data_IF_638552933827
#
_entry.id   IF_638552933827
#
_cell.length_a   1.000
_cell.length_b   1.000
_cell.length_c   1.000
_cell.angle_alpha   90.00
_cell.angle_beta   90.00
_cell.angle_gamma   90.00
#
_symmetry.space_group_name_H-M   'P 1'
#
loop_
_entity.id
_entity.type
_entity.pdbx_description
1 polymer ?
#
# COMPACT_ATOMS: atom_id res chain seq x y z
N UNK A 1 0.49 14.40 -5.79
CA UNK A 1 0.42 13.00 -5.43
C UNK A 1 1.79 12.40 -6.25
N UNK A 2 1.79 11.53 -5.12
CA UNK A 2 3.35 10.45 -5.79
C UNK A 2 2.71 8.83 -5.33
N UNK A 3 1.67 8.13 -5.91
CA UNK A 3 1.20 7.14 -5.51
C UNK A 3 2.43 6.47 -5.16
N UNK A 4 2.30 5.23 -4.15
CA UNK A 4 3.18 3.98 -4.14
C UNK A 4 2.28 2.99 -4.80
N UNK A 5 3.13 1.99 -5.48
CA UNK A 5 2.91 0.89 -6.27
C UNK A 5 3.12 -0.62 -5.67
N UNK A 6 2.10 -0.92 -4.68
CA UNK A 6 2.30 -2.50 -4.48
C UNK A 6 2.06 -3.52 -5.79
N UNK A 7 3.86 -3.96 -5.87
CA UNK A 7 4.10 -4.98 -6.91
C UNK A 7 4.44 -6.25 -6.77
N UNK A 8 3.45 -6.96 -7.37
CA UNK A 8 3.82 -8.54 -7.02
C UNK A 8 5.00 -9.02 -7.93
N UNK A 9 5.93 -9.84 -7.75
CA UNK A 9 7.11 -10.30 -7.94
C UNK A 9 6.91 -10.61 -9.38
N UNK A 10 6.23 -11.71 -9.40
CA UNK A 10 5.71 -12.30 -10.79
C UNK A 10 5.26 -11.49 -12.05
N UNK A 11 5.24 -10.11 -12.13
CA UNK A 11 4.75 -9.44 -12.65
C UNK A 11 6.08 -9.27 -13.61
N UNK A 12 7.17 -8.79 -12.78
CA UNK A 12 8.28 -9.18 -13.91
C UNK A 12 8.69 -9.82 -15.02
N UNK A 13 8.20 -11.24 -14.78
CA UNK A 13 8.41 -12.04 -15.31
C UNK A 13 7.21 -12.21 -16.74
N UNK A 14 6.07 -11.76 -16.08
CA UNK A 14 4.92 -12.04 -16.90
C UNK A 14 4.75 -10.73 -18.01
N UNK A 15 5.15 -9.35 -17.43
CA UNK A 15 4.99 -8.32 -17.97
C UNK A 15 5.94 -7.35 -17.89
N UNK A 16 6.91 -7.55 -18.21
CA UNK A 16 8.30 -6.59 -18.27
C UNK A 16 7.99 -5.14 -18.66
N UNK A 17 7.62 -5.06 -20.06
CA UNK A 17 7.18 -3.55 -20.66
C UNK A 17 6.44 -3.55 -19.76
N UNK A 18 5.50 -3.71 -19.28
CA UNK A 18 4.80 -2.48 -18.12
C UNK A 18 5.89 -2.24 -16.93
N UNK A 19 6.37 -2.96 -16.13
CA UNK A 19 7.48 -2.57 -15.22
C UNK A 19 8.93 -1.17 -15.81
N UNK A 20 9.36 -1.70 -17.04
CA UNK A 20 9.99 -0.53 -17.57
C UNK A 20 9.07 0.84 -17.53
N UNK A 21 8.24 0.73 -18.00
CA UNK A 21 7.04 1.84 -17.95
C UNK A 21 6.87 2.38 -16.89
N UNK A 22 6.46 1.53 -15.76
CA UNK A 22 6.57 2.12 -14.58
C UNK A 22 7.12 2.83 -14.01
N UNK A 23 8.42 1.72 -13.82
CA UNK A 23 10.12 2.34 -13.62
C UNK A 23 10.70 4.08 -14.27
N UNK A 24 9.55 4.45 -15.24
CA UNK A 24 10.05 5.67 -15.69
C UNK A 24 9.30 6.87 -14.77
N UNK A 25 8.22 6.55 -13.77
CA UNK A 25 7.44 7.19 -13.08
C UNK A 25 8.36 7.53 -11.78
N UNK A 26 8.15 8.32 -10.98
CA UNK A 26 8.80 8.85 -9.52
C UNK A 26 7.86 8.38 -8.74
N UNK A 27 7.21 7.29 -8.89
CA UNK A 27 6.20 6.41 -7.98
C UNK A 27 7.34 5.36 -7.21
N UNK A 28 7.22 5.44 -5.77
CA UNK A 28 7.71 4.19 -5.01
C UNK A 28 6.96 3.30 -4.83
N UNK A 29 7.71 1.90 -4.71
CA UNK A 29 7.38 0.63 -5.31
C UNK A 29 7.63 -0.04 -3.78
N UNK A 30 5.93 -0.92 -3.23
CA UNK A 30 6.64 -2.06 -2.42
C UNK A 30 6.45 -3.45 -3.39
N UNK A 31 7.07 -4.21 -2.12
CA UNK A 31 6.56 -5.18 -2.80
C UNK A 31 5.32 -6.14 -2.55
N UNK A 32 4.59 -6.80 -3.58
CA UNK A 32 3.97 -7.33 -3.22
C UNK A 32 3.05 -8.61 -2.85
N UNK A 33 4.33 -9.93 -2.18
CA UNK A 33 4.66 -11.19 -2.31
C UNK A 33 4.80 -11.42 -4.05
N UNK A 34 5.29 -13.13 -3.74
CA UNK A 34 5.28 -13.25 -5.54
C UNK A 34 4.18 -13.09 -5.99
N UNK A 35 3.16 -13.97 -5.82
CA UNK A 35 1.50 -13.88 -6.67
C UNK A 35 0.48 -14.13 -5.65
N UNK A 36 -0.50 -13.69 -6.14
CA UNK A 36 -1.52 -13.70 -5.51
C UNK A 36 -2.02 -15.31 -4.84
N UNK A 37 -1.70 -16.38 -5.52
CA UNK A 37 -1.60 -17.42 -4.85
C UNK A 37 -0.03 -18.30 -3.97
N UNK A 38 0.57 -16.80 -3.94
CA UNK A 38 1.56 -17.42 -2.68
C UNK A 38 1.23 -16.51 -1.94
N UNK A 39 0.23 -17.55 -0.96
CA UNK A 39 -0.09 -16.38 0.16
C UNK A 39 0.47 -16.81 1.61
N UNK A 40 0.93 -15.42 2.23
CA UNK A 40 2.13 -15.48 3.81
C UNK A 40 0.70 -15.76 4.69
N UNK A 41 -0.06 -17.35 4.43
CA UNK A 41 -1.02 -17.35 5.65
C UNK A 41 -0.64 -18.99 5.74
N UNK A 42 -1.57 -19.52 6.63
CA UNK A 42 -1.86 -20.77 7.28
C UNK A 42 -0.55 -21.57 7.71
N UNK A 43 0.16 -22.79 7.48
CA UNK A 43 1.19 -23.35 7.71
C UNK A 43 2.28 -23.65 6.47
N UNK A 44 2.63 -22.29 5.85
CA UNK A 44 3.78 -21.96 5.22
C UNK A 44 4.70 -22.08 5.96
N UNK A 45 6.01 -22.70 5.43
CA UNK A 45 7.32 -22.84 6.76
C UNK A 45 7.70 -21.43 6.32
N UNK A 46 8.54 -21.00 6.99
CA UNK A 46 9.18 -19.92 7.26
C UNK A 46 10.25 -19.49 6.31
N UNK A 47 10.76 -20.58 5.70
CA UNK A 47 12.05 -20.99 4.16
C UNK A 47 11.26 -21.19 2.96
N UNK A 48 10.29 -21.26 2.76
CA UNK A 48 9.18 -20.97 1.83
C UNK A 48 8.67 -19.55 1.43
N UNK A 49 8.05 -18.85 2.85
CA UNK A 49 8.01 -17.57 2.85
C UNK A 49 9.33 -16.61 2.65
N UNK A 50 10.71 -17.28 3.42
CA UNK A 50 11.50 -16.16 3.14
C UNK A 50 11.61 -16.48 1.54
N UNK A 51 11.76 -17.29 1.01
CA UNK A 51 11.62 -17.24 -0.75
C UNK A 51 10.73 -16.30 -1.12
N UNK A 52 9.35 -16.90 -0.87
CA UNK A 52 8.64 -15.82 -1.86
C UNK A 52 9.22 -14.09 -1.70
N UNK A 53 9.70 -14.07 -0.72
CA UNK A 53 9.94 -12.43 -0.06
C UNK A 53 10.83 -11.78 -0.90
N UNK A 54 12.36 -12.88 -0.59
CA UNK A 54 13.45 -12.74 -1.40
C UNK A 54 13.20 -12.92 -3.26
N UNK A 55 12.76 -13.31 -3.83
CA UNK A 55 12.46 -13.57 -5.00
C UNK A 55 11.65 -12.57 -5.70
N UNK A 56 10.54 -11.97 -5.01
CA UNK A 56 9.79 -11.14 -5.17
C UNK A 56 10.33 -9.78 -5.28
N UNK A 57 11.47 -9.15 -4.10
CA UNK A 57 12.33 -7.91 -3.81
C UNK A 57 13.06 -7.85 -5.55
N UNK A 58 13.98 -9.35 -5.58
CA UNK A 58 14.82 -9.05 -6.36
C UNK A 58 14.53 -9.47 -7.85
N UNK A 59 13.53 -9.84 -8.35
CA UNK A 59 12.71 -9.60 -9.13
C UNK A 59 12.39 -8.09 -9.48
N UNK A 60 12.00 -7.28 -8.54
CA UNK A 60 11.30 -6.37 -9.13
C UNK A 60 12.71 -4.94 -9.11
N UNK A 61 13.83 -5.27 -8.21
CA UNK A 61 14.75 -4.34 -8.00
C UNK A 61 15.22 -4.74 -9.45
N UNK A 62 15.22 -5.13 -10.37
CA UNK A 62 15.87 -5.46 -11.62
C UNK A 62 15.29 -4.03 -12.68
N UNK A 63 14.21 -3.61 -12.59
CA UNK A 63 13.47 -2.07 -12.90
C UNK A 63 13.67 -1.02 -12.22
N UNK A 64 14.61 -1.30 -10.63
CA UNK A 64 14.62 0.30 -10.00
C UNK A 64 15.94 0.11 -10.19
N UNK A 65 16.27 1.46 -9.73
CA UNK A 65 17.49 1.77 -9.25
C UNK A 65 17.57 1.73 -7.89
N UNK A 66 16.71 2.16 -7.20
CA UNK A 66 16.30 1.63 -5.42
C UNK A 66 16.16 0.70 -5.16
N UNK A 67 16.66 0.25 -3.76
CA UNK A 67 15.88 -0.83 -3.34
C UNK A 67 14.98 -0.66 -2.83
N UNK A 68 14.29 -1.59 -2.94
CA UNK A 68 12.64 -1.43 -2.78
C UNK A 68 12.61 -1.71 -1.25
N UNK A 69 11.99 -0.89 -0.63
CA UNK A 69 12.06 -0.92 1.20
C UNK A 69 10.62 -1.02 1.70
N UNK A 70 9.67 -1.07 0.87
CA UNK A 70 8.07 -1.07 1.77
C UNK A 70 7.37 -2.36 0.98
N UNK A 71 6.77 -3.19 1.81
CA UNK A 71 5.79 -4.16 1.70
C UNK A 71 4.30 -3.45 2.34
N UNK A 72 3.74 -4.78 1.68
CA UNK A 72 2.22 -4.76 1.67
C UNK A 72 2.18 -6.07 1.21
N UNK A 73 1.82 -6.89 2.49
CA UNK A 73 1.43 -8.27 1.80
C UNK A 73 0.33 -8.37 0.91
N UNK A 74 0.21 -9.82 0.04
CA UNK A 74 -1.24 -10.29 -0.62
C UNK A 74 -2.35 -10.30 0.52
N UNK A 75 -2.83 -9.90 -0.17
CA UNK A 75 -4.53 -9.51 0.77
C UNK A 75 -4.38 -9.07 2.31
N UNK A 76 -2.95 -8.10 2.84
CA UNK A 76 -2.67 -8.12 3.97
C UNK A 76 -2.57 -9.11 5.22
N UNK A 77 -2.46 -10.68 4.98
CA UNK A 77 -2.04 -11.88 5.36
C UNK A 77 -0.72 -11.73 5.70
N UNK A 78 -0.56 -11.73 6.60
CA UNK A 78 0.63 -12.41 7.19
C UNK A 78 0.54 -14.00 8.04
N UNK A 79 2.13 -14.24 8.29
CA UNK A 79 2.20 -15.41 9.22
C UNK A 79 3.08 -14.80 10.54
N UNK A 80 3.46 -15.64 11.53
CA UNK A 80 4.18 -14.87 12.58
C UNK A 80 5.64 -14.68 12.71
N UNK A 81 6.03 -15.30 11.01
CA UNK A 81 7.97 -14.82 10.78
C UNK A 81 7.51 -14.25 9.75
N UNK A 82 6.46 -13.10 9.27
CA UNK A 82 6.39 -12.71 8.37
C UNK A 82 7.44 -10.84 8.40
N UNK A 83 6.80 -10.24 9.83
CA UNK A 83 7.82 -9.70 10.16
C UNK A 83 9.15 -9.14 10.22
N UNK A 84 10.05 -10.62 10.81
CA UNK A 84 11.45 -10.72 10.63
C UNK A 84 11.93 -11.32 9.22
N UNK A 85 11.08 -11.88 8.80
CA UNK A 85 11.76 -12.31 7.04
C UNK A 85 11.77 -10.84 6.40
N UNK A 86 10.60 -9.89 6.44
CA UNK A 86 10.89 -8.72 5.90
C UNK A 86 12.45 -7.90 6.10
N UNK A 87 12.40 -7.82 7.74
CA UNK A 87 13.72 -7.25 8.06
C UNK A 87 14.88 -8.07 7.38
N UNK A 88 15.42 -9.27 7.83
CA UNK A 88 16.29 -10.12 7.18
C UNK A 88 15.66 -9.43 5.58
N UNK A 89 15.30 -9.60 5.07
CA UNK A 89 15.48 -9.33 3.34
C UNK A 89 15.26 -7.58 3.58
N UNK A 90 15.83 -6.79 4.39
CA UNK A 90 16.34 -5.48 4.05
C UNK A 90 15.06 -4.77 3.89
N UNK A 91 13.50 -4.64 3.77
CA UNK A 91 12.74 -3.95 4.21
C UNK A 91 12.24 -3.00 5.89
N UNK A 92 11.99 -2.29 5.34
CA UNK A 92 12.16 -1.04 6.57
C UNK A 92 10.85 -0.84 6.79
N UNK A 93 9.69 -0.87 6.37
CA UNK A 93 8.52 -0.84 6.79
C UNK A 93 7.23 -1.23 6.08
N UNK A 94 6.25 -1.95 6.56
CA UNK A 94 5.12 -2.47 5.94
C UNK A 94 3.65 -1.33 6.24
N UNK A 95 2.98 -2.00 5.05
CA UNK A 95 1.20 -1.74 5.19
C UNK A 95 0.26 -2.85 5.54
N UNK A 96 0.93 -3.26 6.10
CA UNK A 96 -0.60 -4.70 6.32
C UNK A 96 -1.32 -4.26 7.40
N UNK A 97 -0.87 -3.99 8.70
CA UNK A 97 -1.92 -4.03 9.74
C UNK A 97 -2.51 -2.91 9.85
N UNK A 98 -4.10 -2.88 10.58
CA UNK A 98 -4.96 -1.97 10.57
C UNK A 98 -5.38 -1.52 12.28
N UNK A 99 -4.31 -1.62 13.12
CA UNK A 99 -4.41 -1.76 14.39
C UNK A 99 -3.96 -0.22 15.02
N UNK A 100 -3.83 0.65 14.15
CA UNK A 100 -3.55 2.29 14.68
C UNK A 100 -3.57 2.98 13.73
N UNK A 101 -4.01 3.95 14.28
CA UNK A 101 -3.83 5.24 12.92
C UNK A 101 -2.95 6.24 12.78
N UNK A 102 -1.54 6.15 13.60
CA UNK A 102 -0.24 6.82 13.22
C UNK A 102 0.78 5.47 13.12
N UNK A 103 1.66 6.15 12.15
CA UNK A 103 2.75 5.55 11.91
C UNK A 103 3.64 4.85 13.30
N UNK A 104 4.38 3.79 13.38
CA UNK A 104 4.47 3.36 14.63
C UNK A 104 6.11 2.50 14.33
N UNK A 105 6.78 2.44 14.93
CA UNK A 105 8.10 2.12 15.39
C UNK A 105 8.30 -0.07 16.22
N UNK A 106 8.21 -0.70 15.85
CA UNK A 106 8.25 -2.18 16.58
C UNK A 106 9.47 -2.63 16.33
N UNK A 107 9.73 -3.57 17.33
CA UNK A 107 10.92 -4.66 17.37
C UNK A 107 10.90 -6.08 16.89
N UNK A 108 11.56 -6.64 16.17
CA UNK A 108 11.92 -7.98 15.64
C UNK A 108 13.16 -8.63 16.01
N UNK A 109 13.50 -10.04 15.71
CA UNK A 109 14.53 -10.36 16.49
C UNK A 109 15.63 -10.04 15.08
N UNK A 110 15.00 -9.37 13.82
CA UNK A 110 15.97 -9.69 13.45
C UNK A 110 16.62 -7.75 13.22
N UNK A 111 15.67 -7.03 13.96
CA UNK A 111 16.02 -5.78 14.05
C UNK A 111 14.57 -4.48 14.12
N UNK A 112 14.55 -3.41 13.66
CA UNK A 112 13.42 -2.39 13.65
C UNK A 112 12.79 -2.73 12.15
N UNK A 113 11.28 -2.39 12.43
CA UNK A 113 10.47 -2.53 11.10
C UNK A 113 9.70 -1.12 12.06
N UNK A 114 8.87 -0.31 10.47
CA UNK A 114 7.74 0.42 11.00
C UNK A 114 6.55 0.03 10.19
N UNK A 115 5.28 -0.06 11.12
CA UNK A 115 4.28 0.13 10.61
C UNK A 115 4.01 1.60 9.49
N UNK A 116 3.31 1.02 8.91
CA UNK A 116 2.44 2.18 8.41
C UNK A 116 0.56 1.91 8.39
N UNK A 117 -0.06 2.49 9.48
CA UNK A 117 -1.36 1.76 9.48
C UNK A 117 -2.46 2.08 7.94
N UNK A 118 -2.88 1.04 7.66
CA UNK A 118 -3.56 1.15 6.33
C UNK A 118 -4.82 0.81 6.64
N UNK A 119 -6.05 1.91 6.21
CA UNK A 119 -6.68 2.29 6.01
C UNK A 119 -7.91 0.93 5.55
N UNK A 120 -8.68 0.00 6.01
CA UNK A 120 -9.49 -0.87 5.70
C UNK A 120 -10.73 -0.67 5.33
N UNK A 121 -11.25 0.32 6.38
CA UNK A 121 -12.76 0.88 5.80
C UNK A 121 -13.22 1.68 4.87
N UNK A 122 -11.97 1.99 4.34
CA UNK A 122 -11.65 2.86 2.88
C UNK A 122 -11.06 2.25 2.07
N UNK A 123 -10.90 0.96 1.74
CA UNK A 123 -10.06 0.58 0.56
C UNK A 123 -11.22 0.51 -0.49
N UNK A 124 -11.36 0.58 -1.46
CA UNK A 124 -12.26 0.24 -2.48
C UNK A 124 -13.00 -1.07 -2.96
N UNK A 125 -12.11 -1.90 -2.72
CA UNK A 125 -12.71 -3.37 -2.64
C UNK A 125 -13.44 -3.79 -1.69
N UNK A 126 -13.26 -3.04 -0.32
CA UNK A 126 -14.47 -3.36 0.91
C UNK A 126 -15.27 -2.99 0.46
N UNK A 127 -15.26 -1.47 0.13
CA UNK A 127 -16.65 0.04 0.13
C UNK A 127 -17.45 -0.96 -1.08
N UNK A 128 -16.59 -0.91 -1.90
CA UNK A 128 -17.25 -1.25 -3.49
C UNK A 128 -17.82 -2.64 -4.03
N UNK A 129 -17.40 -3.66 -3.05
CA UNK A 129 -17.61 -5.06 -3.43
C UNK A 129 -18.02 -6.00 -2.43
N UNK A 130 -17.41 -5.60 -1.21
CA UNK A 130 -18.36 -6.25 0.16
C UNK A 130 -19.07 -6.05 0.97
N UNK A 131 -19.32 -4.79 0.99
CA UNK A 131 -20.41 -4.16 1.60
C UNK A 131 -21.41 -3.02 0.32
N UNK A 132 -21.49 -2.98 -0.98
CA UNK A 132 -21.98 -2.94 -1.88
C UNK A 132 -21.73 -1.45 -1.62
N UNK A 133 -21.53 -0.50 -1.65
CA UNK A 133 -21.73 1.04 -1.88
C UNK A 133 -21.17 1.44 -3.28
N UNK A 134 -21.94 2.30 -3.87
CA UNK A 134 -22.23 2.90 -5.17
C UNK A 134 -20.51 4.11 -4.29
N UNK A 135 -20.29 4.11 -6.23
CA UNK A 135 -19.25 4.91 -6.72
C UNK A 135 -19.41 6.34 -5.62
N UNK A 136 -20.28 6.81 -5.86
CA UNK A 136 -20.41 8.55 -4.93
C UNK A 136 -20.60 8.22 -3.95
N UNK A 137 -21.05 7.40 -3.55
CA UNK A 137 -21.20 6.81 -1.42
C UNK A 137 -19.41 6.60 -1.07
N UNK A 138 -19.25 6.24 -2.03
CA UNK A 138 -17.10 5.90 -1.27
C UNK A 138 -16.58 7.53 -1.49
N UNK A 139 -16.73 7.92 -2.80
CA UNK A 139 -15.98 8.99 -3.27
C UNK A 139 -16.67 10.21 -1.67
N UNK A 140 -17.53 10.35 -1.17
CA UNK A 140 -18.12 11.02 -0.28
C UNK A 140 -17.65 10.66 1.45
N UNK A 141 -17.31 8.97 1.48
CA UNK A 141 -16.63 8.61 2.56
C UNK A 141 -15.13 9.26 2.62
N UNK A 142 -14.32 9.01 1.39
CA UNK A 142 -13.29 9.75 1.66
C UNK A 142 -12.96 10.86 2.00
N UNK A 143 -13.79 11.31 1.29
CA UNK A 143 -13.88 13.32 1.24
C UNK A 143 -13.99 13.73 2.64
N UNK A 144 -15.09 12.86 3.48
CA UNK A 144 -15.60 13.62 4.89
C UNK A 144 -14.64 12.64 5.85
N UNK A 145 -13.81 11.80 5.89
CA UNK A 145 -12.83 11.12 6.16
C UNK A 145 -11.77 12.26 6.23
N UNK A 146 -11.19 12.33 5.19
CA UNK A 146 -10.20 13.82 5.04
C UNK A 146 -10.76 14.82 5.70
N UNK A 147 -11.46 15.22 5.80
CA UNK A 147 -12.52 17.05 6.03
C UNK A 147 -11.97 16.75 7.80
N UNK A 148 -12.18 15.31 8.58
CA UNK A 148 -12.42 15.39 10.11
C UNK A 148 -10.77 15.07 10.59
N UNK A 149 -10.11 14.52 9.20
CA UNK A 149 -8.34 14.09 9.77
C UNK A 149 -8.03 15.59 9.59
N UNK A 150 -7.70 16.38 8.67
CA UNK A 150 -7.64 17.69 8.21
C UNK A 150 -7.92 18.31 9.70
N UNK A 151 -9.14 18.43 10.40
CA UNK A 151 -9.45 19.56 11.65
C UNK A 151 -8.97 18.80 12.94
N UNK A 152 -9.25 17.49 12.94
CA UNK A 152 -8.19 16.60 14.09
C UNK A 152 -6.40 17.03 14.07
N UNK A 153 -5.95 17.18 12.51
CA UNK A 153 -5.08 17.41 12.62
C UNK A 153 -4.21 18.89 12.93
N UNK A 154 -5.15 19.81 12.44
CA UNK A 154 -4.90 21.01 13.49
C UNK A 154 -4.67 21.36 15.05
N UNK A 155 -6.10 20.21 15.41
CA UNK A 155 -5.55 20.31 17.22
C UNK A 155 -5.01 19.60 18.00
N UNK A 156 -4.50 18.64 17.35
CA UNK A 156 -4.37 17.30 18.26
C UNK A 156 -2.75 16.96 17.90
N UNK A 157 -2.40 17.15 16.18
CA UNK A 157 -1.23 16.98 15.62
C UNK A 157 -1.27 15.91 14.47
N UNK A 158 -0.35 15.57 13.60
CA UNK A 158 -0.59 15.07 12.13
C UNK A 158 -1.55 13.70 12.33
N UNK A 159 -1.97 13.33 11.36
CA UNK A 159 -2.88 12.21 11.07
C UNK A 159 -2.53 11.82 9.61
N UNK A 160 -2.73 10.14 10.00
CA UNK A 160 -2.39 9.62 8.28
C UNK A 160 -4.06 9.13 7.60
N UNK A 161 -4.32 9.39 6.10
CA UNK A 161 -4.93 8.68 5.35
C UNK A 161 -3.95 8.05 4.21
N UNK A 162 -4.10 6.57 4.84
CA UNK A 162 -3.74 5.56 3.47
C UNK A 162 -4.98 4.85 2.76
N UNK A 163 -5.17 5.09 1.79
CA UNK A 163 -5.72 5.21 0.80
C UNK A 163 -5.38 4.23 -0.55
N UNK A 164 -6.32 2.77 -0.44
CA UNK A 164 -5.65 1.98 -1.14
C UNK A 164 -6.92 1.53 -2.76
N UNK A 165 -6.28 1.60 -3.02
CA UNK A 165 -7.21 1.84 -4.95
C UNK A 165 -6.73 0.88 -6.11
N UNK A 166 -7.02 -0.68 -6.00
CA UNK A 166 -6.91 -1.64 -7.17
C UNK A 166 -7.29 -1.72 -8.34
N UNK A 167 -6.56 -0.96 -9.24
CA UNK A 167 -6.50 -0.65 -11.14
C UNK A 167 -7.48 -1.52 -11.50
N UNK A 168 -7.51 -3.03 -11.44
CA UNK A 168 -8.52 -3.55 -12.02
C UNK A 168 -10.31 -3.17 -11.74
N UNK A 169 -10.23 -2.73 -10.59
CA UNK A 169 -11.74 -1.98 -9.57
C UNK A 169 -11.97 -1.06 -10.27
N UNK A 170 -11.26 -0.03 -9.63
CA UNK A 170 -11.60 1.36 -10.22
C UNK A 170 -11.03 2.26 -11.16
N UNK A 171 -9.98 1.63 -11.96
CA UNK A 171 -9.50 2.22 -12.98
C UNK A 171 -10.49 1.60 -14.51
N UNK A 172 -11.89 0.67 -14.09
CA UNK A 172 -12.85 0.02 -15.47
C UNK A 172 -13.56 1.62 -15.68
N UNK A 173 -14.16 2.02 -16.90
CA UNK A 173 -14.52 2.86 -17.58
C UNK A 173 -15.61 3.67 -16.77
N UNK A 174 -16.48 2.98 -16.14
CA UNK A 174 -17.14 3.29 -15.58
C UNK A 174 -17.26 3.67 -14.23
N UNK A 175 -16.21 3.58 -13.50
CA UNK A 175 -15.51 4.27 -12.36
C UNK A 175 -14.31 4.65 -11.94
N UNK A 176 -13.42 5.15 -12.99
CA UNK A 176 -12.70 6.27 -13.17
C UNK A 176 -12.50 7.34 -12.77
N UNK A 177 -14.10 8.02 -13.25
CA UNK A 177 -14.58 9.19 -12.56
C UNK A 177 -14.42 9.28 -11.32
N UNK A 178 -15.29 8.55 -10.73
CA UNK A 178 -15.09 8.24 -8.89
C UNK A 178 -13.40 8.92 -8.08
N UNK A 179 -12.65 8.07 -8.90
CA UNK A 179 -11.21 8.44 -8.80
C UNK A 179 -10.87 9.54 -8.80
N UNK A 180 -11.05 10.18 -10.30
CA UNK A 180 -10.95 11.59 -10.31
C UNK A 180 -11.13 12.65 -9.77
N UNK A 181 -12.60 12.52 -9.12
CA UNK A 181 -12.92 13.70 -8.77
C UNK A 181 -12.91 13.51 -7.08
N UNK A 182 -12.36 11.99 -6.47
CA UNK A 182 -11.32 11.77 -4.92
C UNK A 182 -10.24 12.28 -5.15
N UNK A 183 -9.21 12.33 -6.19
CA UNK A 183 -7.91 13.24 -6.39
C UNK A 183 -8.41 14.58 -6.57
N UNK A 184 -8.76 14.78 -7.15
CA UNK A 184 -9.29 16.48 -7.14
C UNK A 184 -9.41 17.13 -5.65
N UNK A 185 -10.49 16.45 -5.13
CA UNK A 185 -11.31 16.81 -3.67
C UNK A 185 -9.77 16.79 -2.95
N UNK A 186 -9.28 16.04 -2.99
CA UNK A 186 -7.85 15.96 -2.22
C UNK A 186 -6.24 16.59 -2.15
N UNK A 187 -6.22 16.63 -3.72
CA UNK A 187 -5.14 17.21 -4.10
C UNK A 187 -4.63 18.80 -4.98
N UNK A 188 -6.31 19.26 -5.13
CA UNK A 188 -6.70 20.39 -5.33
C UNK A 188 -7.18 21.63 -4.34
N UNK A 189 -8.51 20.73 -3.87
CA UNK A 189 -9.43 21.69 -2.99
C UNK A 189 -8.79 21.69 -1.62
N UNK A 190 -8.09 20.38 -0.95
CA UNK A 190 -7.23 20.34 0.01
C UNK A 190 -5.93 20.26 0.03
N UNK A 191 -5.20 20.50 -1.35
CA UNK A 191 -3.69 20.36 -1.20
C UNK A 191 -2.89 20.80 -0.49
N UNK A 192 -3.77 22.27 0.39
CA UNK A 192 -2.52 22.73 1.17
C UNK A 192 -2.88 22.44 2.46
N UNK A 193 -3.69 21.83 3.52
CA UNK A 193 -3.78 20.94 3.99
C UNK A 193 -3.17 19.49 4.53
N UNK A 194 -2.65 19.37 3.19
CA UNK A 194 -2.23 17.78 2.80
C UNK A 194 -0.79 18.00 2.67
N UNK A 195 -0.08 17.16 3.47
CA UNK A 195 1.39 16.34 3.19
C UNK A 195 1.30 15.24 2.59
N UNK A 196 0.97 15.32 0.75
CA UNK A 196 1.31 14.14 -0.11
C UNK A 196 2.42 13.21 -0.16
N UNK A 197 2.45 12.27 0.92
CA UNK A 197 3.89 11.66 1.09
C UNK A 197 3.80 10.54 0.53
N UNK A 198 5.16 10.33 -0.18
CA UNK A 198 5.26 8.47 0.09
C UNK A 198 5.74 7.46 0.85
N UNK A 199 5.43 6.66 1.19
CA UNK A 199 5.26 6.10 2.84
C UNK A 199 6.94 6.07 3.22
N UNK A 200 8.20 5.79 2.09
CA UNK A 200 9.62 6.09 2.30
C UNK A 200 10.23 7.55 3.15
N UNK A 201 8.77 8.67 3.04
CA UNK A 201 9.29 9.97 3.73
C UNK A 201 8.36 10.17 5.14
N UNK A 202 7.63 9.26 5.80
CA UNK A 202 7.23 9.08 7.06
C UNK A 202 7.57 8.72 7.74
#
# INVERSE_FOLDING_TARGET
ASPSLAISGALAERYPKLLERLAQTPYEWLGHGWNMLCMHAGEVDAGTEAGWISDSRRALEQFTDQPIKGWLSPGRIQTANTPELLVKNGFTYHCDWVNDELPYTFKTTEGYMTCLPSCLELDDVFVLTQNLHSEDSFAQQVIDATDLLIKEGREQGGRLLALNLHPWLVGQPHRIRTVREILEALLVERGEAIWHAPPHSI
#
